data_IF_548140200662
#
_entry.id   IF_548140200662
#
_cell.length_a   1.000
_cell.length_b   1.000
_cell.length_c   1.000
_cell.angle_alpha   90.00
_cell.angle_beta   90.00
_cell.angle_gamma   90.00
#
_symmetry.space_group_name_H-M   'P 1'
#
loop_
_entity.id
_entity.type
_entity.pdbx_description
1 polymer ?
#
# COMPACT_ATOMS: atom_id res chain seq x y z
N UNK A 1 -9.42 2.41 13.64
CA UNK A 1 -8.81 2.24 11.79
C UNK A 1 -9.47 2.61 10.67
N UNK A 2 -9.82 3.36 9.87
CA UNK A 2 -10.58 4.03 9.30
C UNK A 2 -10.47 2.95 8.23
N UNK A 3 -11.59 3.31 7.47
CA UNK A 3 -11.95 2.49 6.39
C UNK A 3 -11.92 2.97 4.92
N UNK A 4 -11.42 3.17 4.27
CA UNK A 4 -11.45 4.04 2.84
C UNK A 4 -11.98 3.58 1.82
N UNK A 5 -13.13 3.93 1.26
CA UNK A 5 -13.57 2.97 -0.20
C UNK A 5 -13.02 4.01 -1.83
N UNK A 6 -11.84 2.68 -1.89
CA UNK A 6 -11.03 3.19 -3.33
C UNK A 6 -12.01 2.66 -4.51
N UNK A 7 -13.16 3.02 -4.72
CA UNK A 7 -13.82 2.42 -6.09
C UNK A 7 -14.65 1.51 -6.10
N UNK A 8 -15.16 1.20 -4.64
CA UNK A 8 -15.91 0.37 -4.17
C UNK A 8 -15.05 -0.79 -3.46
N UNK A 9 -14.12 -0.66 -3.29
CA UNK A 9 -13.12 -1.79 -2.59
C UNK A 9 -12.90 -0.94 -1.12
N UNK A 10 -13.23 -1.19 -0.28
CA UNK A 10 -13.30 -0.90 1.52
C UNK A 10 -11.49 -1.16 1.70
N UNK A 11 -10.49 -0.28 1.84
CA UNK A 11 -9.24 -0.44 2.03
C UNK A 11 -9.03 -0.61 3.92
N UNK A 12 -8.29 -1.45 4.36
CA UNK A 12 -8.19 -0.71 5.84
C UNK A 12 -7.11 -0.12 6.05
N UNK A 13 -6.65 0.61 6.81
CA UNK A 13 -5.68 1.46 6.72
C UNK A 13 -5.45 2.05 8.09
N UNK A 14 -4.25 2.23 8.28
CA UNK A 14 -3.52 2.43 9.98
C UNK A 14 -3.16 3.99 10.15
N UNK A 15 -3.36 5.21 10.49
CA UNK A 15 -2.72 6.56 10.70
C UNK A 15 -2.55 6.34 12.20
N UNK A 16 -0.42 6.31 12.74
CA UNK A 16 -0.11 6.49 13.40
C UNK A 16 1.02 6.99 13.18
N UNK A 17 1.18 8.13 14.89
CA UNK A 17 2.80 8.27 14.78
C UNK A 17 2.45 9.59 15.18
N UNK A 18 3.85 10.77 14.80
CA UNK A 18 3.87 12.30 15.33
C UNK A 18 3.24 12.55 14.02
N UNK A 19 1.96 13.66 15.32
CA UNK A 19 0.95 14.80 14.24
C UNK A 19 1.86 16.03 13.95
N UNK A 20 1.72 16.12 12.56
CA UNK A 20 2.50 17.20 12.08
C UNK A 20 3.99 17.10 11.33
N UNK A 21 4.09 15.79 11.21
CA UNK A 21 5.49 15.25 11.24
C UNK A 21 5.56 14.83 9.49
N UNK A 22 6.34 14.50 8.77
CA UNK A 22 6.81 14.21 7.79
C UNK A 22 5.54 13.01 7.35
N UNK A 23 5.38 12.71 6.46
CA UNK A 23 4.03 10.99 6.09
C UNK A 23 5.26 10.53 5.73
N UNK A 24 4.77 9.05 5.93
CA UNK A 24 5.60 7.69 5.31
C UNK A 24 4.81 6.77 5.27
N UNK A 25 4.39 6.23 4.39
CA UNK A 25 3.84 5.57 3.73
C UNK A 25 4.44 3.99 3.22
N UNK A 26 3.68 3.16 4.33
CA UNK A 26 4.64 2.02 3.95
C UNK A 26 3.60 0.56 2.84
N UNK A 27 4.26 0.31 1.95
CA UNK A 27 3.30 -0.87 1.11
C UNK A 27 3.63 -2.21 1.52
N UNK A 28 3.04 -2.90 1.87
CA UNK A 28 3.28 -4.62 2.09
C UNK A 28 3.56 -5.40 0.49
N UNK A 29 4.27 -6.39 1.17
CA UNK A 29 5.10 -7.56 0.72
C UNK A 29 3.57 -8.44 0.05
N UNK A 30 3.36 -8.93 -1.03
CA UNK A 30 2.42 -10.15 -1.46
C UNK A 30 1.85 -11.20 -0.17
N UNK A 31 0.67 -11.27 -0.20
CA UNK A 31 0.36 -12.35 0.85
C UNK A 31 0.54 -11.95 2.26
N UNK A 32 1.07 -10.53 2.64
CA UNK A 32 1.11 -9.94 3.62
C UNK A 32 -0.12 -8.25 4.38
N UNK A 33 0.17 -8.55 5.62
CA UNK A 33 -1.33 -7.32 5.95
C UNK A 33 -0.11 -6.41 6.89
N UNK A 34 -0.87 -5.09 6.86
CA UNK A 34 -0.19 -4.09 7.90
C UNK A 34 0.97 -4.63 8.86
N UNK A 35 0.49 -5.48 9.43
CA UNK A 35 0.82 -5.99 10.52
C UNK A 35 2.60 -6.21 10.08
N UNK A 36 2.70 -6.40 9.59
CA UNK A 36 3.87 -6.72 8.78
C UNK A 36 5.09 -6.03 9.30
N UNK A 37 4.89 -4.60 9.46
CA UNK A 37 5.33 -3.58 9.52
C UNK A 37 5.48 -3.37 11.06
N UNK A 38 4.90 -4.26 11.85
CA UNK A 38 4.57 -3.96 14.10
C UNK A 38 6.20 -4.16 14.30
N UNK A 39 7.24 -4.69 14.03
CA UNK A 39 9.01 -4.39 14.38
C UNK A 39 9.16 -3.06 14.24
N UNK A 40 8.69 -2.33 12.73
CA UNK A 40 9.66 -0.85 12.76
C UNK A 40 8.98 -0.17 13.05
N UNK A 41 7.49 -0.04 13.75
CA UNK A 41 6.62 0.94 14.12
C UNK A 41 6.64 1.87 15.15
N UNK A 42 7.50 1.07 16.57
CA UNK A 42 8.18 2.27 17.25
C UNK A 42 8.85 3.25 17.51
N UNK A 43 9.74 2.98 16.28
CA UNK A 43 11.05 3.66 15.94
C UNK A 43 10.41 4.89 14.59
N UNK A 44 9.33 4.38 14.14
CA UNK A 44 9.16 4.91 12.75
C UNK A 44 8.01 6.10 13.34
N UNK A 45 7.48 5.92 14.10
CA UNK A 45 6.03 6.35 14.80
C UNK A 45 6.19 7.40 15.58
N UNK A 46 7.88 7.38 16.05
CA UNK A 46 8.87 8.92 16.39
C UNK A 46 8.62 10.30 15.79
N UNK A 47 9.49 9.78 14.59
CA UNK A 47 9.74 10.53 13.44
C UNK A 47 9.05 10.92 12.82
N UNK A 48 8.01 10.18 11.93
CA UNK A 48 7.08 10.16 10.78
C UNK A 48 5.44 10.26 11.55
N UNK A 49 4.50 10.50 10.84
CA UNK A 49 2.97 9.92 10.54
C UNK A 49 3.09 9.31 9.66
N UNK A 50 2.97 7.73 10.36
CA UNK A 50 2.71 6.46 9.22
C UNK A 50 1.77 5.86 9.25
N UNK A 51 1.41 5.54 7.49
CA UNK A 51 0.61 5.26 7.53
C UNK A 51 0.78 4.14 6.70
N UNK A 52 -0.16 2.84 7.44
CA UNK A 52 -0.05 1.29 6.39
C UNK A 52 -1.52 1.33 6.17
N UNK A 53 -1.62 0.11 4.78
CA UNK A 53 -2.82 -0.29 4.74
C UNK A 53 -2.70 -1.39 4.22
N UNK A 54 -3.92 -2.64 4.65
CA UNK A 54 -4.29 -3.69 3.59
C UNK A 54 -4.47 -2.86 2.07
N UNK A 55 -3.76 -4.52 1.29
CA UNK A 55 -4.36 -3.93 -0.08
C UNK A 55 -5.40 -4.57 -0.43
N UNK A 56 -5.91 -4.21 -1.10
CA UNK A 56 -7.23 -5.17 -1.85
C UNK A 56 -7.13 -6.09 -2.08
N UNK A 57 -7.69 -6.95 -1.43
CA UNK A 57 -7.93 -9.01 -1.50
C UNK A 57 -6.58 -9.63 -0.59
N UNK A 58 -6.52 -8.08 0.31
CA UNK A 58 -5.51 -8.63 1.40
C UNK A 58 -6.39 -8.27 2.81
N UNK A 59 -5.74 -8.77 3.83
CA UNK A 59 -6.30 -8.24 4.95
C UNK A 59 -7.34 -8.32 5.60
N UNK A 60 -7.95 -7.24 6.57
CA UNK A 60 -9.59 -6.29 6.63
C UNK A 60 -9.71 -5.70 5.54
N UNK A 61 -9.31 -6.25 4.26
CA UNK A 61 -9.34 -5.01 2.61
C UNK A 61 -10.24 -6.02 2.30
N UNK A 62 -11.46 -5.09 1.32
CA UNK A 62 -12.13 -5.98 0.80
C UNK A 62 -11.75 -6.89 -0.49
N UNK A 63 -12.33 -7.77 -1.32
CA UNK A 63 -11.96 -9.02 -2.02
C UNK A 63 -12.71 -8.66 -3.39
N UNK A 64 -12.77 -7.70 -3.76
CA UNK A 64 -13.57 -7.60 -5.26
C UNK A 64 -12.91 -8.27 -6.01
N UNK A 65 -13.86 -8.44 -7.54
CA UNK A 65 -13.40 -9.56 -7.63
C UNK A 65 -12.49 -8.80 -9.17
N UNK A 66 -11.25 -9.76 -9.35
CA UNK A 66 -10.11 -9.45 -9.95
C UNK A 66 -10.45 -9.36 -11.90
N UNK A 67 -9.53 -9.63 -12.62
CA UNK A 67 -7.72 -9.45 -12.24
C UNK A 67 -7.46 -7.90 -11.59
N UNK A 68 -6.05 -7.93 -10.76
CA UNK A 68 -5.98 -6.49 -9.94
C UNK A 68 -4.66 -6.18 -10.41
N UNK A 69 -3.91 -5.37 -11.53
CA UNK A 69 -3.16 -4.51 -12.16
C UNK A 69 -2.37 -3.53 -10.89
N UNK A 70 -1.54 -3.37 -11.32
CA UNK A 70 -0.46 -2.20 -11.01
C UNK A 70 -1.44 -0.68 -11.07
N UNK A 71 -1.64 -0.65 -11.51
CA UNK A 71 -2.55 0.64 -12.24
C UNK A 71 -3.57 0.71 -10.92
N UNK A 72 -4.38 -0.16 -10.81
CA UNK A 72 -5.61 -0.38 -9.74
C UNK A 72 -4.61 0.10 -7.89
N UNK A 73 -3.84 -1.26 -7.60
CA UNK A 73 -3.17 -0.83 -6.44
C UNK A 73 -2.69 0.47 -6.07
N UNK A 74 -1.64 1.04 -7.42
CA UNK A 74 -1.14 2.77 -7.48
C UNK A 74 -2.30 3.61 -7.25
N UNK A 75 -3.56 3.80 -7.93
CA UNK A 75 -4.92 4.03 -7.86
C UNK A 75 -5.65 4.27 -6.47
N UNK A 76 -5.52 3.03 -5.83
CA UNK A 76 -6.10 3.07 -4.47
C UNK A 76 -5.35 3.61 -3.77
N UNK A 77 -3.74 3.82 -3.82
CA UNK A 77 -3.02 4.51 -2.85
C UNK A 77 -2.88 6.25 -2.77
N UNK A 78 -3.44 6.77 -4.49
CA UNK A 78 -4.14 7.82 -4.42
C UNK A 78 -4.85 8.54 -3.85
N UNK A 79 -5.98 7.63 -4.15
CA UNK A 79 -7.18 7.75 -3.19
C UNK A 79 -7.42 7.66 -1.37
N UNK A 80 -6.07 6.73 -0.90
CA UNK A 80 -5.70 6.85 0.07
C UNK A 80 -5.23 8.30 0.74
N UNK A 81 -4.43 8.97 -0.10
CA UNK A 81 -4.01 10.13 0.03
C UNK A 81 -4.68 11.48 -0.14
N UNK A 82 -5.77 11.04 -0.90
CA UNK A 82 -6.78 12.19 -1.06
C UNK A 82 -7.70 12.39 0.29
N UNK A 83 -8.20 11.11 0.40
CA UNK A 83 -8.77 10.67 1.54
C UNK A 83 -8.55 11.46 2.66
N UNK A 84 -7.09 11.69 3.37
CA UNK A 84 -6.38 11.52 4.56
C UNK A 84 -5.67 12.96 4.04
N UNK A 85 -6.13 13.86 3.17
CA UNK A 85 -5.59 15.42 2.76
C UNK A 85 -4.42 15.33 2.63
N UNK A 86 -3.24 14.17 1.52
CA UNK A 86 -2.20 14.56 2.12
C UNK A 86 -1.94 14.20 0.38
N UNK A 87 -0.82 15.72 0.28
CA UNK A 87 -0.13 16.20 -0.67
C UNK A 87 0.62 15.37 -1.53
N UNK A 88 1.36 14.65 -0.33
CA UNK A 88 2.62 13.98 -0.93
C UNK A 88 3.21 13.30 0.32
N UNK A 89 3.72 12.14 0.11
CA UNK A 89 4.28 11.44 1.05
C UNK A 89 5.81 10.55 1.05
N UNK A 90 6.62 10.12 1.73
CA UNK A 90 7.41 9.35 1.77
C UNK A 90 6.60 7.80 1.63
N UNK A 91 8.09 7.06 0.72
CA UNK A 91 7.38 5.33 0.34
C UNK A 91 8.14 4.73 0.88
N UNK A 92 7.64 3.83 1.10
CA UNK A 92 8.54 2.54 2.01
C UNK A 92 8.02 1.10 1.29
N UNK A 93 8.12 0.55 0.29
CA UNK A 93 7.92 -0.30 -0.31
C UNK A 93 8.07 -1.95 -0.23
N UNK A 94 8.08 -3.19 -0.05
CA UNK A 94 8.39 -4.08 -0.01
C UNK A 94 8.07 -5.17 -0.93
N UNK A 95 8.71 -5.36 -1.68
CA UNK A 95 8.61 -6.77 -2.84
C UNK A 95 6.97 -6.26 -4.18
N UNK A 96 6.32 -6.78 -3.65
CA UNK A 96 5.02 -6.14 -4.11
C UNK A 96 4.37 -4.36 -4.11
N UNK A 97 5.15 -4.39 -2.69
CA UNK A 97 4.92 -2.64 -2.46
C UNK A 97 5.65 -1.91 -3.08
N UNK A 98 7.04 -2.34 -3.58
CA UNK A 98 8.08 -1.64 -4.33
C UNK A 98 7.65 -1.22 -5.79
N UNK A 99 7.16 -2.46 -6.34
CA UNK A 99 6.04 -2.35 -7.53
C UNK A 99 5.17 -1.19 -7.80
N UNK A 100 4.13 -1.29 -6.80
CA UNK A 100 3.25 -0.08 -6.19
C UNK A 100 3.94 1.16 -6.16
N UNK A 101 5.14 1.83 -5.61
CA UNK A 101 5.47 2.69 -5.33
C UNK A 101 6.59 3.18 -7.15
N UNK A 102 7.05 2.19 -7.61
CA UNK A 102 7.61 2.20 -9.27
C UNK A 102 6.38 2.74 -9.89
N UNK A 103 4.92 2.40 -10.04
CA UNK A 103 3.78 2.78 -10.39
C UNK A 103 3.66 4.16 -10.20
N UNK A 104 4.30 4.13 -9.01
CA UNK A 104 3.19 6.20 -8.46
C UNK A 104 4.45 7.05 -8.90
N UNK A 105 5.93 6.08 -8.85
CA UNK A 105 6.58 7.20 -9.46
C UNK A 105 6.47 7.60 -10.94
N UNK A 106 6.01 6.89 -11.48
CA UNK A 106 6.27 6.89 -12.68
C UNK A 106 4.99 7.26 -13.63
N UNK A 107 3.82 7.66 -12.84
CA UNK A 107 2.38 7.90 -13.07
C UNK A 107 1.98 9.42 -12.21
N UNK A 108 2.39 9.64 -10.81
CA UNK A 108 1.70 10.57 -10.00
C UNK A 108 3.04 10.85 -9.19
N UNK A 109 4.51 10.98 -9.77
CA UNK A 109 5.65 11.36 -8.96
C UNK A 109 5.38 12.59 -8.17
N UNK A 110 4.60 13.72 -8.36
CA UNK A 110 4.31 14.70 -7.64
C UNK A 110 3.48 14.22 -6.22
N UNK A 111 3.32 13.39 -5.80
CA UNK A 111 2.57 12.74 -4.75
C UNK A 111 3.47 12.54 -4.11
N UNK A 112 5.39 11.99 -4.35
CA UNK A 112 5.74 11.12 -3.92
C UNK A 112 7.18 12.49 -3.58
N UNK A 113 7.76 11.95 -2.04
CA UNK A 113 8.71 12.17 -1.70
C UNK A 113 10.30 11.78 -2.03
N UNK A 114 10.34 11.24 -1.07
CA UNK A 114 11.46 10.20 -0.75
C UNK A 114 10.91 8.72 -1.07
N UNK A 115 11.75 7.35 -1.72
CA UNK A 115 11.16 6.25 -2.44
C UNK A 115 12.23 5.45 -1.90
N UNK A 116 12.00 4.29 -1.12
CA UNK A 116 12.47 3.29 -0.89
C UNK A 116 11.86 1.65 -1.80
N UNK A 117 12.48 1.34 -2.13
CA UNK A 117 12.05 -0.02 -3.07
C UNK A 117 13.35 -1.11 -2.48
N UNK A 118 12.25 -1.77 -1.79
CA UNK A 118 13.33 -3.07 -0.93
C UNK A 118 12.45 -4.60 -1.27
N UNK A 119 13.52 -5.32 -2.10
CA UNK A 119 13.38 -6.26 -2.54
C UNK A 119 12.50 -6.98 -3.80
N UNK A 120 12.28 -5.80 -4.50
CA UNK A 120 11.68 -5.67 -5.71
C UNK A 120 11.89 -5.88 -7.03
N UNK A 121 11.08 -5.65 -8.20
CA UNK A 121 11.60 -5.84 -9.40
C UNK A 121 10.56 -4.80 -10.26
N UNK A 122 11.73 -4.16 -11.55
CA UNK A 122 10.60 -3.61 -11.98
C UNK A 122 10.21 -4.34 -13.30
N UNK A 123 10.06 -5.77 -13.39
CA UNK A 123 9.88 -6.52 -14.32
C UNK A 123 9.16 -7.59 -13.69
N UNK A 124 8.03 -8.47 -13.61
CA UNK A 124 7.21 -9.84 -13.62
C UNK A 124 6.51 -9.99 -13.37
N UNK A 125 5.77 -11.08 -12.91
CA UNK A 125 4.35 -11.59 -13.65
C UNK A 125 3.86 -11.53 -12.23
N UNK A 126 3.66 -10.48 -11.63
CA UNK A 126 3.05 -10.10 -10.09
C UNK A 126 1.68 -10.54 -10.21
N UNK A 127 1.55 -9.70 -11.31
CA UNK A 127 -0.27 -9.30 -11.62
C UNK A 127 -0.83 -11.39 -11.75
N UNK A 128 0.18 -12.24 -12.46
CA UNK A 128 -0.51 -13.11 -12.73
C UNK A 128 -0.06 -13.93 -11.44
N UNK A 129 0.73 -13.90 -10.42
CA UNK A 129 0.81 -14.37 -9.25
C UNK A 129 -0.64 -14.27 -8.58
N UNK A 130 -1.00 -12.71 -8.51
CA UNK A 130 -2.00 -12.45 -7.98
C UNK A 130 -3.27 -13.16 -7.91
N UNK A 131 -3.48 -12.73 -9.38
CA UNK A 131 -4.68 -13.74 -9.82
C UNK A 131 -4.74 -15.20 -9.68
N UNK A 132 -3.52 -15.79 -9.56
CA UNK A 132 -3.56 -17.15 -9.77
C UNK A 132 -3.83 -17.35 -7.98
N UNK A 133 -3.57 -16.66 -6.47
CA UNK A 133 -3.48 -16.56 -5.47
C UNK A 133 -5.15 -16.44 -5.41
N UNK A 134 -5.91 -15.70 -6.18
CA UNK A 134 -7.61 -15.11 -5.90
C UNK A 134 -8.51 -16.07 -6.80
N UNK A 135 -7.83 -17.07 -7.56
CA UNK A 135 -8.46 -18.20 -8.08
C UNK A 135 -9.14 -19.55 -7.17
N UNK A 136 -8.13 -19.54 -6.12
CA UNK A 136 -8.25 -20.45 -5.29
C UNK A 136 -9.18 -20.33 -3.91
N UNK A 137 -9.89 -19.29 -3.89
CA UNK A 137 -10.48 -18.81 -2.33
C UNK A 137 -10.04 -17.80 -1.83
N UNK A 138 -10.38 -17.11 -0.80
CA UNK A 138 -10.21 -16.32 0.41
C UNK A 138 -8.74 -15.24 0.33
N UNK A 139 -9.68 -14.38 1.07
CA UNK A 139 -8.13 -13.20 1.02
C UNK A 139 -6.69 -14.17 1.13
N UNK A 140 -5.75 -13.78 0.45
CA UNK A 140 -4.25 -13.73 1.02
C UNK A 140 -4.20 -13.30 1.79
N UNK A 141 -3.90 -14.20 3.77
CA UNK A 141 -3.61 -13.58 4.45
C UNK A 141 -2.21 -12.67 4.70
#
# INVERSE_FOLDING_TARGET
>A
MPMIDADGCLLNVSVEGRDGGPTLMLSNSLGCTLQMWEPQMKALTQLFRVIRYDRRGHGKSGVPAGPYSMERFGRDVLTILDDLNIEKTHWCGLSMGGMVGQWLGANAPERLNKIILANTTSKGNCVNTIQNCNHGTDKVA
#
